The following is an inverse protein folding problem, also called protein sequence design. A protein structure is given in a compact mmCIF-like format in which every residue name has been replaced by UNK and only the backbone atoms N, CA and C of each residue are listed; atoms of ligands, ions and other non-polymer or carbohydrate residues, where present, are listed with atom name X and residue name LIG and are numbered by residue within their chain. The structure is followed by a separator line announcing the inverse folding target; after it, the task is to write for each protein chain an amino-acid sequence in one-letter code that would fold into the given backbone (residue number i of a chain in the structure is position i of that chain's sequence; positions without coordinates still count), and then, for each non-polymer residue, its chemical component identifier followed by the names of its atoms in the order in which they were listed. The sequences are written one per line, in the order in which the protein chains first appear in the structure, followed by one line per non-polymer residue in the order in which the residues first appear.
data_IF_018808522698
#
_entry.id   IF_018808522698
#
_cell.length_a   1.000
_cell.length_b   1.000
_cell.length_c   1.000
_cell.angle_alpha   90.00
_cell.angle_beta   90.00
_cell.angle_gamma   90.00
#
_symmetry.space_group_name_H-M   'P 1'
#
loop_
_entity.id
_entity.type
_entity.pdbx_description
1 polymer ?
#
# COMPACT_ATOMS: atom_id res chain seq x y z
N UNK A 1 -5.17 -16.54 -4.12
CA UNK A 1 -4.21 -16.78 -5.87
C UNK A 1 -3.69 -17.82 -6.10
N UNK A 2 -2.42 -17.71 -4.64
CA UNK A 2 -1.52 -19.04 -4.30
C UNK A 2 -2.66 -20.18 -4.23
N UNK A 3 -3.39 -20.25 -3.29
CA UNK A 3 -3.96 -21.10 -2.77
C UNK A 3 -5.16 -21.75 -3.46
N UNK A 4 -5.19 -20.84 -4.53
CA UNK A 4 -6.14 -21.33 -5.98
C UNK A 4 -5.46 -21.63 -6.74
N UNK A 5 -4.31 -21.85 -6.71
CA UNK A 5 -3.20 -22.07 -7.99
C UNK A 5 -3.62 -21.69 -9.16
N UNK A 6 -3.64 -20.73 -8.83
CA UNK A 6 -3.89 -19.31 -10.10
C UNK A 6 -1.93 -18.96 -10.14
N UNK A 7 -1.34 -18.71 -9.39
CA UNK A 7 0.03 -18.23 -9.68
C UNK A 7 0.73 -19.69 -8.29
N UNK A 8 2.06 -19.14 -8.99
CA UNK A 8 3.48 -19.82 -7.94
C UNK A 8 3.91 -18.98 -7.36
N UNK A 9 3.69 -19.56 -5.89
CA UNK A 9 4.55 -18.45 -5.25
C UNK A 9 6.14 -18.97 -5.35
N UNK A 10 6.82 -18.37 -5.44
CA UNK A 10 8.44 -18.09 -5.81
C UNK A 10 9.25 -18.21 -4.50
N UNK A 11 8.96 -17.16 -3.79
CA UNK A 11 9.64 -17.14 -2.33
C UNK A 11 8.41 -16.05 -1.48
N UNK A 12 8.69 -15.98 -0.13
CA UNK A 12 8.00 -15.13 1.33
C UNK A 12 9.07 -15.19 1.86
N UNK A 13 8.60 -13.93 2.32
CA UNK A 13 9.72 -12.94 3.62
C UNK A 13 9.34 -12.00 4.41
N UNK A 14 9.29 -11.97 5.16
CA UNK A 14 8.83 -11.13 6.15
C UNK A 14 10.24 -9.45 6.15
N UNK A 15 9.90 -8.94 6.12
CA UNK A 15 10.28 -7.47 6.47
C UNK A 15 10.95 -7.00 7.28
N UNK A 16 11.73 -7.05 8.12
CA UNK A 16 12.07 -6.50 9.54
C UNK A 16 11.74 -5.12 9.89
N UNK A 17 10.68 -4.73 10.53
CA UNK A 17 10.76 -3.77 11.38
C UNK A 17 9.68 -2.55 10.05
N UNK A 18 9.59 -3.38 8.87
CA UNK A 18 9.10 -2.53 7.45
C UNK A 18 10.33 -1.55 7.15
N UNK A 19 11.51 -2.07 6.91
CA UNK A 19 12.94 -1.29 6.86
C UNK A 19 13.11 -1.88 5.36
N UNK A 20 13.27 -0.37 4.61
CA UNK A 20 13.11 -0.15 2.95
C UNK A 20 14.65 -0.76 2.85
N UNK A 21 15.81 -0.38 3.30
CA UNK A 21 16.85 -1.10 2.96
C UNK A 21 17.09 -2.45 3.12
N UNK A 22 16.28 -3.27 4.12
CA UNK A 22 16.77 -4.47 4.61
C UNK A 22 15.54 -5.21 3.69
N UNK A 23 14.18 -4.67 3.13
CA UNK A 23 13.34 -4.82 1.95
C UNK A 23 14.30 -4.89 1.02
N UNK A 24 15.15 -3.96 0.00
CA UNK A 24 15.22 -4.20 -1.14
C UNK A 24 16.65 -5.25 -1.15
N UNK A 25 16.93 -5.42 -0.19
CA UNK A 25 18.61 -6.80 0.12
C UNK A 25 17.68 -7.90 -0.24
N UNK A 26 16.39 -8.35 0.69
CA UNK A 26 15.71 -9.30 0.37
C UNK A 26 15.10 -9.61 -0.62
N UNK A 27 14.69 -9.03 -1.19
CA UNK A 27 14.18 -8.82 -2.74
C UNK A 27 15.62 -9.40 -3.70
N UNK A 28 16.47 -8.62 -3.52
CA UNK A 28 17.33 -8.71 -4.44
C UNK A 28 18.15 -10.76 -4.26
N UNK A 29 17.91 -10.72 -3.44
CA UNK A 29 18.32 -12.17 -2.98
C UNK A 29 16.91 -13.17 -3.92
N UNK A 30 15.79 -12.55 -3.36
CA UNK A 30 14.56 -13.87 -3.77
C UNK A 30 14.75 -13.52 -5.51
N UNK A 31 15.15 -12.09 -6.31
CA UNK A 31 14.95 -12.33 -7.79
C UNK A 31 16.15 -13.09 -7.86
N UNK A 32 17.51 -13.10 -7.44
CA UNK A 32 18.61 -14.46 -7.97
C UNK A 32 18.26 -15.35 -7.36
N UNK A 33 17.73 -16.15 -6.56
CA UNK A 33 17.20 -17.15 -6.38
C UNK A 33 15.91 -17.56 -7.78
N UNK A 34 15.25 -16.44 -7.95
CA UNK A 34 14.09 -16.67 -9.26
C UNK A 34 14.74 -16.56 -10.72
N UNK A 35 16.19 -16.56 -10.43
CA UNK A 35 17.00 -16.54 -11.93
C UNK A 35 16.34 -15.41 -12.38
N UNK A 36 15.85 -14.23 -11.74
CA UNK A 36 15.40 -12.96 -12.73
C UNK A 36 13.61 -13.34 -12.92
N UNK A 37 13.42 -14.26 -12.93
CA UNK A 37 11.47 -14.66 -13.25
C UNK A 37 10.61 -14.57 -12.27
N UNK A 38 9.84 -13.81 -12.17
CA UNK A 38 8.90 -13.00 -11.50
C UNK A 38 7.91 -12.48 -12.38
N UNK A 39 6.84 -12.70 -12.21
CA UNK A 39 5.29 -11.67 -12.75
C UNK A 39 5.07 -10.96 -11.63
N UNK A 40 5.49 -10.91 -9.97
CA UNK A 40 4.75 -9.71 -9.50
C UNK A 40 5.41 -9.32 -7.98
N UNK A 41 5.46 -8.76 -7.48
CA UNK A 41 6.36 -8.99 -5.97
C UNK A 41 4.76 -8.47 -5.62
N UNK A 42 4.49 -8.92 -4.45
CA UNK A 42 3.26 -8.22 -3.48
C UNK A 42 3.89 -7.85 -2.22
N UNK A 43 4.77 -6.42 -2.46
CA UNK A 43 4.91 -5.64 -0.70
C UNK A 43 3.71 -4.98 -0.09
N UNK A 44 4.15 -5.30 0.95
CA UNK A 44 3.23 -5.07 1.64
C UNK A 44 2.86 -3.32 2.28
N UNK A 45 3.56 -2.38 1.99
CA UNK A 45 3.52 -1.06 1.73
C UNK A 45 4.40 -0.04 0.76
N UNK A 46 4.44 0.51 0.10
CA UNK A 46 5.03 1.58 -0.50
C UNK A 46 6.49 1.50 -0.40
N UNK A 47 6.86 1.79 0.88
CA UNK A 47 8.21 2.23 0.88
C UNK A 47 8.74 0.85 0.51
N UNK A 48 8.61 -0.49 0.87
CA UNK A 48 8.41 -1.85 0.10
C UNK A 48 8.83 -2.16 -1.02
N UNK A 49 7.87 -1.53 -1.69
CA UNK A 49 7.47 -1.93 -3.28
C UNK A 49 8.53 -0.88 -4.21
N UNK A 50 8.65 0.24 -3.70
CA UNK A 50 9.86 0.90 -4.02
C UNK A 50 11.00 1.21 -3.49
N UNK A 51 11.36 0.17 -3.18
CA UNK A 51 12.83 -0.83 -2.37
C UNK A 51 13.07 -1.98 -3.87
N UNK A 52 11.46 -1.95 -4.04
CA UNK A 52 11.56 -3.35 -4.60
C UNK A 52 12.39 -2.74 -6.57
N UNK A 53 11.46 -1.63 -6.79
CA UNK A 53 11.53 -1.26 -7.87
C UNK A 53 12.82 -0.51 -8.47
N UNK A 54 13.46 -0.56 -7.32
CA UNK A 54 15.13 0.15 -7.52
C UNK A 54 15.68 -0.88 -7.75
N UNK A 55 15.49 -2.36 -7.09
CA UNK A 55 16.19 -3.64 -7.65
C UNK A 55 15.78 -3.72 -9.19
N UNK A 56 14.45 -4.10 -9.59
CA UNK A 56 13.95 -4.02 -10.53
C UNK A 56 14.58 -3.21 -11.88
N UNK A 57 14.46 -1.83 -11.59
CA UNK A 57 15.26 -1.06 -12.55
C UNK A 57 16.52 -1.42 -12.59
N UNK A 58 17.97 -1.71 -11.59
CA UNK A 58 19.01 -2.42 -11.53
C UNK A 58 18.88 -3.32 -12.42
N UNK A 59 18.19 -4.05 -12.64
CA UNK A 59 17.96 -5.46 -13.39
C UNK A 59 17.13 -5.42 -14.81
N UNK A 60 16.77 -4.25 -15.19
CA UNK A 60 16.18 -3.74 -16.49
C UNK A 60 15.12 -4.77 -15.99
N UNK A 61 14.44 -5.14 -15.18
CA UNK A 61 13.19 -5.77 -15.36
C UNK A 61 11.98 -5.00 -14.37
N UNK A 62 12.22 -3.64 -14.05
CA UNK A 62 11.16 -2.44 -13.81
C UNK A 62 9.97 -2.06 -15.22
N UNK A 63 8.74 -2.58 -14.92
CA UNK A 63 7.35 -2.04 -16.05
C UNK A 63 7.06 -3.27 -16.33
N UNK A 64 8.14 -4.51 -16.05
CA UNK A 64 7.70 -5.56 -16.56
C UNK A 64 7.39 -7.14 -15.58
N UNK A 65 7.97 -6.47 -14.56
CA UNK A 65 6.83 -7.25 -12.95
C UNK A 65 6.62 -6.07 -12.27
N UNK A 66 4.81 -6.72 -11.42
CA UNK A 66 4.09 -5.82 -11.14
C UNK A 66 4.32 -5.35 -9.88
N UNK A 67 4.74 -4.39 -9.60
CA UNK A 67 4.65 -3.81 -7.62
C UNK A 67 3.12 -3.52 -6.90
N UNK A 68 3.23 -4.22 -6.13
CA UNK A 68 1.59 -3.55 -5.06
C UNK A 68 2.45 -2.67 -4.31
N UNK A 69 1.64 -1.93 -3.82
CA UNK A 69 1.64 -1.02 -2.40
C UNK A 69 0.71 -0.84 -1.98
N UNK A 70 0.87 -0.07 -0.44
CA UNK A 70 0.11 0.39 0.35
C UNK A 70 0.43 1.57 0.96
N UNK A 71 -0.86 2.91 1.45
CA UNK A 71 -0.67 3.72 2.41
C UNK A 71 -0.88 5.08 1.26
N UNK A 72 -0.89 5.19 0.09
CA UNK A 72 -0.75 6.09 -0.58
C UNK A 72 0.06 7.30 -0.72
N UNK A 73 0.80 7.23 0.09
CA UNK A 73 2.19 8.01 -0.04
C UNK A 73 2.45 8.88 -1.17
N UNK A 74 3.35 10.42 -1.28
CA UNK A 74 3.48 11.40 -2.38
C UNK A 74 4.15 10.03 -3.50
N UNK A 75 5.30 9.22 -2.93
CA UNK A 75 6.12 8.79 -3.76
C UNK A 75 5.40 7.75 -4.21
N UNK A 76 4.70 6.69 -3.75
CA UNK A 76 3.62 5.96 -3.97
C UNK A 76 2.99 6.48 -5.30
N UNK A 77 1.96 7.38 -5.05
CA UNK A 77 1.28 7.91 -6.48
C UNK A 77 1.94 7.64 -7.08
N UNK A 78 3.30 8.97 -7.37
CA UNK A 78 4.11 9.45 -8.26
C UNK A 78 4.65 8.16 -8.83
N UNK A 79 5.15 7.03 -8.09
CA UNK A 79 5.34 5.80 -8.61
C UNK A 79 4.30 4.88 -9.45
N UNK A 80 2.93 4.93 -9.18
CA UNK A 80 1.76 4.89 -9.83
C UNK A 80 1.90 5.73 -11.29
N UNK A 81 1.62 6.77 -11.41
CA UNK A 81 1.33 7.17 -12.28
C UNK A 81 3.06 7.37 -13.38
N UNK A 82 3.82 7.04 -12.96
CA UNK A 82 4.95 6.48 -13.77
C UNK A 82 4.95 5.50 -14.33
N UNK A 83 3.92 4.60 -13.71
CA UNK A 83 4.19 3.09 -13.74
C UNK A 83 5.29 2.26 -13.19
N UNK A 84 5.98 2.83 -11.87
CA UNK A 84 6.87 1.86 -11.40
C UNK A 84 6.14 0.95 -10.26
N UNK A 85 5.02 1.83 -9.82
CA UNK A 85 4.11 1.16 -8.93
C UNK A 85 2.31 0.30 -9.93
N UNK A 86 2.18 -0.87 -10.08
CA UNK A 86 0.92 -1.36 -10.48
C UNK A 86 -0.45 -0.98 -9.84
N UNK A 87 -0.26 -0.68 -8.60
CA UNK A 87 -1.02 -0.12 -7.48
C UNK A 87 -1.14 0.41 -6.07
N UNK A 88 -1.63 0.61 -5.47
CA UNK A 88 -1.68 1.03 -3.76
C UNK A 88 -2.85 0.46 -3.00
N UNK A 89 -3.24 0.73 -1.91
CA UNK A 89 -4.38 0.64 -1.03
C UNK A 89 -4.13 1.95 -0.07
N UNK A 90 -5.19 2.98 -0.19
CA UNK A 90 -5.51 4.20 0.36
C UNK A 90 -5.97 3.73 1.40
N UNK A 91 -5.74 3.77 2.52
CA UNK A 91 -6.71 4.15 3.43
C UNK A 91 -6.51 5.31 4.56
N UNK A 92 -8.13 5.98 5.05
CA UNK A 92 -8.07 7.06 5.17
C UNK A 92 -8.03 7.32 6.56
N UNK A 93 -6.46 8.24 7.16
CA UNK A 93 -5.95 8.20 7.96
C UNK A 93 -6.94 9.05 9.31
N UNK A 94 -7.44 10.03 8.27
CA UNK A 94 -8.66 11.08 8.90
C UNK A 94 -9.83 10.07 9.84
N UNK A 95 -10.13 9.82 9.05
CA UNK A 95 -11.44 8.62 9.41
C UNK A 95 -11.00 7.57 10.36
N UNK A 96 -10.10 7.00 10.31
CA UNK A 96 -9.52 5.73 11.41
C UNK A 96 -8.70 6.82 12.56
N UNK A 97 -8.53 7.91 12.61
CA UNK A 97 -8.56 8.37 13.61
C UNK A 97 -9.24 9.51 14.53
N UNK A 98 -10.65 9.71 13.72
CA UNK A 98 -11.89 10.24 14.42
C UNK A 98 -12.93 8.57 14.74
N UNK A 99 -12.84 7.58 14.29
CA UNK A 99 -12.81 6.59 15.12
C UNK A 99 -12.53 6.30 15.82
N UNK A 100 -11.12 5.76 16.02
CA UNK A 100 -10.33 5.92 17.28
C UNK A 100 -10.13 7.20 18.24
N UNK A 101 -10.69 8.28 18.45
CA UNK A 101 -11.07 9.24 19.04
C UNK A 101 -12.60 9.03 19.65
N UNK A 102 -13.51 8.53 18.71
CA UNK A 102 -14.82 8.30 19.14
C UNK A 102 -15.09 7.17 20.38
N UNK A 103 -14.19 6.15 19.99
CA UNK A 103 -14.39 5.08 20.66
C UNK A 103 -13.76 5.35 22.14
N UNK A 104 -12.71 6.52 21.86
CA UNK A 104 -11.86 6.40 23.52
C UNK A 104 -12.82 7.29 23.79
N UNK A 105 -13.77 8.51 23.70
CA UNK A 105 -14.37 8.91 24.17
C UNK A 105 -15.70 8.29 24.83
N UNK A 106 -16.37 7.44 23.94
CA UNK A 106 -17.08 6.82 24.76
C UNK A 106 -16.90 5.78 25.76
N UNK A 107 -15.90 5.38 25.93
CA UNK A 107 -15.30 4.43 26.51
C UNK A 107 -14.39 5.47 28.12
N UNK A 108 -14.39 6.84 27.58
CA UNK A 108 -14.26 8.15 29.48
C UNK A 108 -15.26 8.27 29.84
N UNK A 109 -16.91 8.22 28.83
CA UNK A 109 -18.20 8.53 29.28
C UNK A 109 -18.38 7.38 29.96
N UNK A 110 -18.20 5.81 30.38
CA UNK A 110 -18.96 4.79 30.41
C UNK A 110 -19.70 4.38 29.47
N UNK A 111 -19.71 4.82 28.23
CA UNK A 111 -20.75 4.47 27.05
C UNK A 111 -20.04 2.85 26.18
N UNK A 112 -21.02 2.25 25.82
CA UNK A 112 -20.93 1.21 25.07
C UNK A 112 -19.72 1.64 23.70
N UNK A 113 -19.42 1.02 23.38
CA UNK A 113 -18.71 1.12 21.52
C UNK A 113 -19.40 0.46 20.41
N UNK A 114 -20.72 1.56 20.38
CA UNK A 114 -21.96 0.94 19.39
C UNK A 114 -21.42 1.56 18.05
N UNK A 115 -20.29 1.89 17.92
CA UNK A 115 -19.50 1.97 16.41
C UNK A 115 -19.15 0.98 15.70
N UNK A 116 -19.09 -0.19 16.43
CA UNK A 116 -18.36 -0.92 16.47
C UNK A 116 -18.95 -1.90 14.78
N UNK A 117 -18.39 -2.13 13.57
CA UNK A 117 -18.88 -2.47 12.44
C UNK A 117 -18.47 -3.98 12.23
N UNK A 118 -17.79 -4.36 13.20
CA UNK A 118 -17.41 -6.33 12.97
C UNK A 118 -16.50 -6.15 14.27
N UNK A 119 -16.10 -7.77 14.06
CA UNK A 119 -15.12 -8.37 15.04
C UNK A 119 -13.60 -8.66 14.25
N UNK A 120 -12.49 -8.44 15.20
CA UNK A 120 -11.50 -9.39 15.13
C UNK A 120 -10.77 -9.95 16.40
N UNK A 121 -10.69 -11.41 16.22
CA UNK A 121 -9.75 -11.92 16.50
C UNK A 121 -9.03 -12.14 17.07
N UNK A 122 -8.78 -11.84 18.37
CA UNK A 122 -7.19 -11.24 18.92
C UNK A 122 -5.93 -12.91 19.44
N UNK A 123 -6.84 -14.39 19.46
CA UNK A 123 -6.60 -15.11 19.64
C UNK A 123 -7.21 -15.89 21.15
N UNK A 124 -7.48 -15.40 21.66
CA UNK A 124 -8.77 -15.30 22.68
C UNK A 124 -9.69 -14.75 22.62
N UNK A 125 -10.33 -13.60 22.28
CA UNK A 125 -11.59 -13.25 21.88
C UNK A 125 -12.02 -12.47 20.33
N UNK A 126 -12.93 -12.34 20.17
CA UNK A 126 -13.91 -11.94 18.78
C UNK A 126 -14.01 -10.15 19.81
N UNK A 127 -12.94 -8.97 19.38
CA UNK A 127 -13.06 -7.95 19.93
C UNK A 127 -13.86 -6.88 19.00
N UNK A 128 -15.01 -6.00 19.66
CA UNK A 128 -15.72 -5.18 18.79
C UNK A 128 -14.70 -4.12 18.37
N UNK A 129 -14.95 -4.04 16.46
CA UNK A 129 -13.66 -3.12 16.26
C UNK A 129 -14.28 -2.54 14.86
N UNK A 130 -13.79 -0.79 15.19
CA UNK A 130 -14.40 -0.26 13.67
C UNK A 130 -13.37 -0.31 12.66
N UNK A 131 -14.20 -1.40 11.46
CA UNK A 131 -13.43 -1.64 10.50
C UNK A 131 -13.47 -0.51 9.43
N UNK A 132 -13.02 -0.24 8.66
CA UNK A 132 -13.06 1.12 7.68
C UNK A 132 -12.65 0.21 6.25
N UNK A 133 -13.16 0.56 5.26
CA UNK A 133 -13.09 -0.02 3.83
C UNK A 133 -11.29 1.08 3.22
N UNK A 134 -10.74 0.10 3.18
CA UNK A 134 -9.83 0.50 2.55
C UNK A 134 -9.93 0.96 0.78
N UNK A 135 -9.16 1.19 0.05
CA UNK A 135 -9.68 1.57 -1.25
C UNK A 135 -8.76 1.50 -2.17
N UNK A 136 -8.71 0.43 -3.38
CA UNK A 136 -7.37 0.26 -4.02
C UNK A 136 -7.69 1.35 -5.04
N UNK A 137 -5.87 2.04 -5.12
CA UNK A 137 -5.67 3.21 -6.01
C UNK A 137 -4.97 2.61 -7.08
N UNK A 138 -5.06 3.07 -8.27
CA UNK A 138 -4.19 2.97 -9.31
C UNK A 138 -3.94 4.19 -10.20
N UNK A 139 -3.36 4.62 -11.31
CA UNK A 139 -3.56 5.66 -12.35
C UNK A 139 -4.81 6.16 -12.36
N UNK A 140 -5.95 5.27 -12.69
CA UNK A 140 -7.52 5.66 -12.73
C UNK A 140 -8.05 6.64 -11.97
N UNK A 141 -7.34 6.62 -10.22
CA UNK A 141 -7.81 7.08 -9.24
C UNK A 141 -7.37 7.79 -8.23
N UNK A 142 -5.98 7.79 -9.16
CA UNK A 142 -5.23 8.52 -8.37
C UNK A 142 -5.40 10.66 -7.51
N UNK A 143 -6.52 10.76 -8.63
CA UNK A 143 -6.90 12.06 -8.16
C UNK A 143 -7.95 11.83 -7.13
N UNK A 144 -8.27 11.06 -6.70
CA UNK A 144 -9.62 10.79 -5.43
C UNK A 144 -8.90 10.98 -4.30
N UNK A 145 -7.60 10.37 -4.37
CA UNK A 145 -6.72 10.44 -2.50
C UNK A 145 -6.20 11.98 -2.92
N UNK A 146 -6.14 12.54 -3.55
CA UNK A 146 -5.83 14.24 -3.89
C UNK A 146 -7.07 15.16 -3.57
N UNK A 147 -7.82 14.66 -4.37
CA UNK A 147 -9.85 15.29 -4.04
C UNK A 147 -9.60 15.22 -2.33
N UNK A 148 -9.70 14.10 -1.83
CA UNK A 148 -9.81 13.57 -0.42
C UNK A 148 -9.23 14.59 0.66
N UNK A 149 -8.13 15.07 -0.22
CA UNK A 149 -6.87 15.96 0.78
C UNK A 149 -5.81 15.51 1.44
N UNK A 150 -5.89 14.46 1.28
CA UNK A 150 -4.76 13.61 2.21
C UNK A 150 -3.36 13.55 1.42
N UNK A 151 -3.28 14.17 -0.12
CA UNK A 151 -2.14 14.59 -0.56
C UNK A 151 -2.48 15.70 -1.07
N UNK A 152 -1.42 16.55 -1.02
CA UNK A 152 -1.68 17.68 -1.87
C UNK A 152 -1.29 17.04 -3.18
N UNK A 153 -1.86 17.92 -4.14
CA UNK A 153 -2.11 18.17 -5.32
C UNK A 153 -0.17 18.17 -5.89
N UNK A 154 0.54 19.81 -5.69
CA UNK A 154 1.21 19.96 -5.71
C UNK A 154 2.73 19.21 -5.56
N UNK A 155 2.88 18.55 -4.30
CA UNK A 155 3.46 17.57 -3.99
C UNK A 155 3.32 16.11 -5.09
N UNK A 156 2.44 15.80 -5.31
CA UNK A 156 2.26 14.63 -5.84
C UNK A 156 2.92 14.93 -7.55
N UNK A 157 2.78 15.89 -7.74
CA UNK A 157 2.66 16.19 -9.24
C UNK A 157 4.14 17.17 -9.75
N UNK A 158 4.93 17.43 -8.97
CA UNK A 158 6.41 18.50 -8.93
C UNK A 158 7.55 17.62 -9.49
N UNK A 159 7.29 18.11 -10.70
CA UNK A 159 8.17 17.82 -11.78
C UNK A 159 7.82 16.41 -12.46
N UNK A 160 6.37 16.20 -12.74
CA UNK A 160 5.93 14.86 -13.44
C UNK A 160 4.28 15.73 -13.52
N UNK A 161 4.02 16.88 -14.48
CA UNK A 161 2.77 18.17 -13.96
C UNK A 161 2.36 17.61 -15.65
N UNK A 162 2.49 17.54 -16.31
CA UNK A 162 2.08 17.05 -17.96
C UNK A 162 1.28 15.62 -17.69
N UNK A 163 2.49 14.26 -16.80
CA UNK A 163 1.78 13.35 -16.77
C UNK A 163 0.67 13.72 -15.14
N UNK A 164 0.42 14.44 -14.52
CA UNK A 164 -0.79 14.59 -13.85
C UNK A 164 -1.75 14.93 -14.52
N UNK A 165 -1.59 16.05 -15.64
CA UNK A 165 -2.60 16.71 -16.33
C UNK A 165 -2.90 15.34 -17.01
N UNK A 166 -2.54 14.72 -18.08
CA UNK A 166 -2.77 13.37 -18.84
C UNK A 166 -3.77 12.79 -17.76
N UNK A 167 -3.73 12.97 -16.67
CA UNK A 167 -4.71 11.56 -15.54
C UNK A 167 -5.32 12.00 -15.08
N UNK A 168 -5.49 14.10 -15.72
CA UNK A 168 -6.92 14.32 -14.77
C UNK A 168 -6.59 14.67 -13.70
N UNK A 169 -5.59 14.57 -12.84
CA UNK A 169 -4.99 15.41 -11.97
C UNK A 169 -4.70 17.14 -12.07
#
# INVERSE_FOLDING_TARGET
MIDSKAYTLVDDQAVPDWDNAKGGVIFEQQLSKAGGKLDAVVSANEGLGLAAVAVLKKNKLNGKVCVSGQDATVDGLRAILTGDLSNTVYKAIKAEAEGAATLAIALLKGEDATTATGSVNNGTTDVPSVLLVAVGVTKANVKDVIADGFQKKEDVCKGIEDLCTANGI
#
